data_IF_816781421157
#
_entry.id   IF_816781421157
#
_cell.length_a   1.000
_cell.length_b   1.000
_cell.length_c   1.000
_cell.angle_alpha   90.00
_cell.angle_beta   90.00
_cell.angle_gamma   90.00
#
_symmetry.space_group_name_H-M   'P 1'
#
loop_
_entity.id
_entity.type
_entity.pdbx_description
1 polymer ?
#
# COMPACT_ATOMS: atom_id res chain seq x y z
N UNK A 1 4.04 9.26 9.58
CA UNK A 1 4.99 9.07 9.52
C UNK A 1 5.21 7.50 9.50
N UNK A 2 4.45 7.18 8.24
CA UNK A 2 4.51 5.58 7.77
C UNK A 2 5.24 5.01 6.55
N UNK A 3 4.56 3.86 6.21
CA UNK A 3 4.37 3.19 4.68
C UNK A 3 4.29 4.04 3.57
N UNK A 4 2.78 4.72 3.86
CA UNK A 4 2.81 5.68 3.46
C UNK A 4 3.58 7.07 2.79
N UNK A 5 4.05 7.81 3.83
CA UNK A 5 4.79 8.91 3.55
C UNK A 5 6.59 8.33 3.03
N UNK A 6 6.70 7.06 3.55
CA UNK A 6 7.90 6.46 2.82
C UNK A 6 8.24 5.98 1.31
N UNK A 7 6.88 5.11 0.88
CA UNK A 7 6.55 5.12 -0.52
C UNK A 7 5.84 6.00 -1.39
N UNK A 8 5.16 6.92 -0.35
CA UNK A 8 4.61 8.19 -0.98
C UNK A 8 3.50 7.76 -2.04
N UNK A 9 2.70 6.65 -0.97
CA UNK A 9 0.95 6.10 -1.37
C UNK A 9 0.20 6.19 -0.88
N UNK A 10 -0.75 6.44 -0.86
CA UNK A 10 -1.92 6.69 0.22
C UNK A 10 -3.14 5.26 -0.27
N UNK A 11 -3.45 4.54 0.79
CA UNK A 11 -4.09 3.55 1.18
C UNK A 11 -5.00 3.79 1.77
N UNK A 12 -6.16 3.50 1.10
CA UNK A 12 -7.90 3.65 1.61
C UNK A 12 -8.09 3.03 2.70
N UNK A 13 -8.64 3.36 3.78
CA UNK A 13 -9.20 2.96 4.92
C UNK A 13 -9.90 1.93 5.07
N UNK A 14 -10.83 1.46 3.89
CA UNK A 14 -11.02 0.17 3.81
C UNK A 14 -10.25 -1.20 3.16
N UNK A 15 -9.03 -0.61 1.99
CA UNK A 15 -8.22 -1.68 1.78
C UNK A 15 -7.20 -2.28 2.77
N UNK A 16 -6.68 -0.82 3.62
CA UNK A 16 -6.15 -1.63 4.97
C UNK A 16 -6.68 -2.17 5.64
N UNK A 17 -7.90 -2.28 6.06
CA UNK A 17 -8.83 -3.39 6.87
C UNK A 17 -8.62 -4.89 6.32
N UNK A 18 -8.17 -4.84 4.90
CA UNK A 18 -7.87 -6.13 4.59
C UNK A 18 -7.24 -6.48 4.20
N UNK A 19 -5.86 -6.27 4.35
CA UNK A 19 -4.45 -6.70 4.80
C UNK A 19 -4.23 -7.68 5.96
N UNK A 20 -5.03 -8.95 6.30
CA UNK A 20 -4.28 -9.71 7.03
C UNK A 20 -2.73 -10.34 7.70
N UNK A 21 -2.13 -9.91 5.95
CA UNK A 21 -0.79 -10.63 6.32
C UNK A 21 0.09 -9.55 5.95
N UNK A 22 1.29 -10.01 6.43
CA UNK A 22 2.57 -8.40 5.39
C UNK A 22 2.47 -9.10 4.67
N UNK A 23 2.32 -10.16 3.49
CA UNK A 23 2.30 -10.25 2.41
C UNK A 23 1.45 -9.22 1.60
N UNK A 24 -0.01 -9.11 1.80
CA UNK A 24 -1.18 -8.59 1.56
C UNK A 24 -0.44 -7.35 1.73
N UNK A 25 0.09 -6.46 2.51
CA UNK A 25 0.77 -5.37 2.24
C UNK A 25 2.06 -5.13 1.57
N UNK A 26 2.49 -5.90 1.29
CA UNK A 26 3.57 -6.13 0.13
C UNK A 26 3.22 -6.19 -1.02
N UNK A 27 2.22 -6.46 -1.27
CA UNK A 27 1.46 -6.52 -2.94
C UNK A 27 0.90 -6.08 -2.75
N UNK A 28 -0.21 -5.07 -1.91
CA UNK A 28 -0.44 -3.77 -1.85
C UNK A 28 0.43 -2.33 -2.42
N UNK A 29 1.61 -2.63 -2.09
CA UNK A 29 2.54 -1.88 -1.95
C UNK A 29 2.82 -1.57 -3.35
N UNK A 30 2.88 -2.89 -4.01
CA UNK A 30 3.89 -3.35 -5.50
C UNK A 30 2.94 -2.56 -5.64
N UNK A 31 1.56 -2.73 -6.06
CA UNK A 31 0.45 -2.50 -6.57
C UNK A 31 0.44 -0.87 -6.81
N UNK A 32 0.25 -0.09 -5.86
CA UNK A 32 0.00 1.18 -5.77
C UNK A 32 1.13 2.02 -5.99
N UNK A 33 2.58 1.31 -5.95
CA UNK A 33 3.95 1.61 -6.25
C UNK A 33 3.90 1.95 -8.26
N UNK A 34 3.19 0.82 -8.73
CA UNK A 34 3.21 0.53 -10.16
C UNK A 34 2.12 1.27 -11.00
N UNK A 35 0.81 1.61 -9.91
CA UNK A 35 0.41 2.53 -10.77
C UNK A 35 0.25 3.75 -10.22
N UNK A 36 1.18 4.39 -9.54
CA UNK A 36 1.95 5.73 -9.45
C UNK A 36 2.99 5.94 -10.90
N UNK A 37 3.42 4.93 -11.03
CA UNK A 37 5.34 5.33 -12.14
C UNK A 37 3.89 4.93 -13.58
N UNK A 38 2.84 4.83 -13.91
CA UNK A 38 2.49 4.62 -15.19
C UNK A 38 1.61 5.94 -15.29
#
# INVERSE_FOLDING_TARGET
>A
MGLEEEFGISVEEDSAQSIATVQDAADLIENLVEKKGA
#
